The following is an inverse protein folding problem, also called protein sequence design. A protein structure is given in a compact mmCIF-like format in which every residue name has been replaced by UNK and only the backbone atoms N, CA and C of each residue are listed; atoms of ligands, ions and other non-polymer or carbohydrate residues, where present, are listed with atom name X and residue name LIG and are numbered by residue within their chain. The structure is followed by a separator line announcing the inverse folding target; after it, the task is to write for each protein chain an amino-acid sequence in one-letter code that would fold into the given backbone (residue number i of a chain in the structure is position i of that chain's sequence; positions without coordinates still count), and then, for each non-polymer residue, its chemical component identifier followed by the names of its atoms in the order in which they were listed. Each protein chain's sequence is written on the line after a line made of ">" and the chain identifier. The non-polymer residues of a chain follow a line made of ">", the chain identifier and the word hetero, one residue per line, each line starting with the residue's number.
data_IF_998842004076
#
_entry.id   IF_998842004076
#
_cell.length_a   1.000
_cell.length_b   1.000
_cell.length_c   1.000
_cell.angle_alpha   90.00
_cell.angle_beta   90.00
_cell.angle_gamma   90.00
#
_symmetry.space_group_name_H-M   'P 1'
#
loop_
_entity.id
_entity.type
_entity.pdbx_description
1 polymer ?
#
# COMPACT_ATOMS: atom_id res chain seq x y z
N UNK A 1 -13.94 -12.85 7.20
CA UNK A 1 -12.42 -11.60 7.06
C UNK A 1 -12.04 -11.17 8.34
N UNK A 2 -10.95 -11.39 8.92
CA UNK A 2 -11.05 -10.79 10.06
C UNK A 2 -10.48 -9.64 9.80
N UNK A 3 -11.18 -8.45 10.18
CA UNK A 3 -11.28 -6.84 10.21
C UNK A 3 -10.02 -6.68 11.10
N UNK A 4 -8.72 -5.99 11.38
CA UNK A 4 -7.39 -6.02 12.54
C UNK A 4 -9.07 -5.02 13.22
N UNK A 5 -8.60 -5.11 14.54
CA UNK A 5 -9.20 -4.58 15.71
C UNK A 5 -8.15 -3.12 15.35
N UNK A 6 -8.72 -2.50 15.04
CA UNK A 6 -8.02 -0.99 16.19
C UNK A 6 -8.12 -0.82 17.82
N UNK A 7 -7.12 -0.03 18.12
CA UNK A 7 -6.68 0.20 19.39
C UNK A 7 -6.86 1.96 19.65
N UNK A 8 -8.11 1.72 20.42
CA UNK A 8 -8.08 2.92 20.84
C UNK A 8 -7.42 4.10 21.76
N UNK A 9 -6.85 4.90 21.59
CA UNK A 9 -5.86 5.86 21.52
C UNK A 9 -6.76 7.25 22.12
N UNK A 10 -5.87 7.91 23.55
CA UNK A 10 -6.12 9.11 24.04
C UNK A 10 -4.72 10.01 23.75
N UNK A 11 -5.01 11.48 23.97
CA UNK A 11 -3.82 12.40 23.71
C UNK A 11 -3.02 12.54 25.30
N UNK A 12 -2.41 13.36 25.51
CA UNK A 12 -2.05 13.88 26.49
C UNK A 12 -3.10 14.42 28.05
N UNK A 13 -4.24 14.82 27.27
CA UNK A 13 -4.99 15.60 27.86
C UNK A 13 -6.17 14.10 28.44
N UNK A 14 -6.17 12.97 27.81
CA UNK A 14 -7.30 12.11 27.84
C UNK A 14 -8.14 12.34 26.80
N UNK A 15 -8.26 13.22 25.80
CA UNK A 15 -9.14 12.92 24.94
C UNK A 15 -8.90 11.97 24.02
N UNK A 16 -10.21 11.53 23.27
CA UNK A 16 -9.89 10.37 22.24
C UNK A 16 -8.99 11.03 21.13
N UNK A 17 -8.31 10.31 20.83
CA UNK A 17 -8.13 10.19 19.31
C UNK A 17 -8.27 9.25 18.38
N UNK A 18 -7.58 9.24 16.86
CA UNK A 18 -7.46 8.66 15.71
C UNK A 18 -7.75 7.07 16.40
N UNK A 19 -7.94 6.22 16.59
CA UNK A 19 -7.57 4.80 16.92
C UNK A 19 -6.61 4.58 16.12
N UNK A 20 -5.04 3.52 16.85
CA UNK A 20 -4.52 2.96 15.73
C UNK A 20 -4.30 1.46 15.53
N UNK A 21 -3.18 1.05 15.08
CA UNK A 21 -2.80 -0.07 14.72
C UNK A 21 -2.49 -0.69 15.93
N UNK A 22 -2.67 -2.21 15.99
CA UNK A 22 -1.96 -3.01 17.38
C UNK A 22 0.02 -2.68 16.69
N UNK A 23 0.65 -3.03 17.92
CA UNK A 23 1.73 -3.26 17.86
C UNK A 23 2.16 -3.92 16.89
N UNK A 24 3.02 -3.86 15.78
CA UNK A 24 3.59 -4.36 15.03
C UNK A 24 3.29 -4.69 14.20
N UNK A 25 2.19 -4.62 13.90
CA UNK A 25 0.97 -4.26 12.75
C UNK A 25 1.42 -3.03 11.74
N UNK A 26 1.31 -3.82 10.18
CA UNK A 26 1.42 -2.54 9.08
C UNK A 26 0.27 -2.29 8.47
N UNK A 27 -0.03 -1.26 8.03
CA UNK A 27 -1.18 -0.81 7.02
C UNK A 27 0.06 -0.71 5.50
N UNK A 28 -0.18 -1.63 4.59
CA UNK A 28 0.42 -1.45 3.13
C UNK A 28 -0.60 -0.94 2.09
N UNK A 29 0.20 0.04 1.79
CA UNK A 29 -0.60 0.65 0.21
C UNK A 29 -0.14 0.56 -0.64
N UNK A 30 -0.25 -0.56 -1.34
CA UNK A 30 0.43 -1.32 -2.34
C UNK A 30 -0.10 -1.07 -4.21
N UNK A 31 1.07 -0.73 -4.83
CA UNK A 31 1.00 -0.23 -6.11
C UNK A 31 0.71 -1.88 -6.60
N UNK A 32 -0.31 -2.09 -8.29
CA UNK A 32 -0.02 -2.76 -8.90
C UNK A 32 0.68 -2.71 -10.43
N UNK A 33 0.14 -2.22 -11.04
CA UNK A 33 1.02 -2.17 -12.14
C UNK A 33 2.44 -1.92 -12.45
N UNK A 34 3.60 -2.31 -12.11
CA UNK A 34 4.59 -2.40 -12.46
C UNK A 34 5.17 -2.46 -11.16
N UNK A 35 4.55 -2.85 -9.93
CA UNK A 35 4.64 -3.21 -9.03
C UNK A 35 5.01 -4.92 -8.21
N UNK A 36 3.53 -5.04 -8.64
CA UNK A 36 3.17 -6.81 -8.68
C UNK A 36 3.49 -7.36 -9.54
N UNK A 37 2.83 -6.67 -10.81
CA UNK A 37 2.85 -7.53 -11.99
C UNK A 37 3.89 -6.26 -12.92
N UNK A 38 3.61 -6.98 -14.30
CA UNK A 38 4.20 -5.94 -15.96
C UNK A 38 3.54 -4.75 -15.23
N UNK A 39 3.90 -3.74 -15.93
CA UNK A 39 3.89 -2.18 -16.01
C UNK A 39 3.20 -2.13 -17.23
N UNK A 40 1.26 -1.74 -16.84
CA UNK A 40 0.71 -1.51 -17.96
C UNK A 40 0.04 -0.14 -17.75
N UNK A 41 -0.20 0.53 -19.21
CA UNK A 41 -1.11 1.50 -19.23
C UNK A 41 -2.16 1.22 -18.57
N UNK A 42 -2.25 2.24 -17.77
CA UNK A 42 -4.00 2.49 -17.02
C UNK A 42 -4.95 2.82 -18.22
N UNK A 43 -4.85 2.68 -19.28
CA UNK A 43 -5.72 3.11 -20.65
C UNK A 43 -6.22 1.72 -21.29
N UNK A 44 -5.55 0.64 -21.12
CA UNK A 44 -5.72 -0.53 -21.84
C UNK A 44 -5.53 -2.02 -20.95
N UNK A 45 -7.51 -1.68 -20.67
CA UNK A 45 -7.94 -2.76 -19.75
C UNK A 45 -8.03 -4.01 -20.33
N UNK A 46 -7.66 -4.39 -21.15
CA UNK A 46 -7.38 -5.71 -22.61
C UNK A 46 -6.17 -6.56 -21.88
N UNK A 47 -5.35 -5.60 -21.47
CA UNK A 47 -3.87 -6.05 -20.84
C UNK A 47 -3.92 -6.04 -19.44
N UNK A 48 -4.87 -5.45 -18.65
CA UNK A 48 -4.87 -6.03 -16.95
C UNK A 48 -5.35 -7.59 -16.75
N UNK A 49 -6.12 -8.12 -17.29
CA UNK A 49 -6.20 -9.51 -17.65
C UNK A 49 -5.60 -10.31 -17.33
N UNK A 50 -4.25 -10.14 -18.38
CA UNK A 50 -3.37 -11.11 -18.60
C UNK A 50 -1.82 -10.49 -18.31
N UNK A 51 -1.98 -9.71 -17.32
CA UNK A 51 -0.48 -9.00 -17.19
C UNK A 51 0.18 -10.33 -16.11
N UNK A 52 1.45 -10.17 -16.26
CA UNK A 52 2.05 -11.41 -15.65
C UNK A 52 2.35 -10.71 -14.17
N UNK A 53 2.18 -11.71 -13.43
CA UNK A 53 3.12 -11.08 -12.14
C UNK A 53 4.05 -11.82 -11.77
N UNK A 54 4.75 -10.70 -10.72
CA UNK A 54 6.36 -11.02 -10.82
C UNK A 54 6.58 -11.91 -9.43
N UNK A 55 7.50 -12.66 -9.80
CA UNK A 55 8.20 -14.17 -9.29
C UNK A 55 7.83 -13.66 -7.55
N UNK A 56 7.37 -14.63 -6.81
CA UNK A 56 7.54 -14.20 -5.45
C UNK A 56 5.93 -13.50 -4.55
N UNK A 57 6.36 -13.13 -5.75
CA UNK A 57 5.43 -11.28 -4.35
C UNK A 57 3.99 -11.77 -3.93
N UNK A 58 3.24 -12.91 -4.70
CA UNK A 58 1.72 -13.43 -4.14
C UNK A 58 2.07 -14.01 -2.82
N UNK A 59 2.93 -14.60 -2.98
CA UNK A 59 3.58 -15.27 -1.58
C UNK A 59 3.63 -14.84 -0.29
N UNK A 60 4.85 -13.14 -0.78
CA UNK A 60 5.61 -12.51 0.06
C UNK A 60 4.03 -11.45 0.63
N UNK A 61 3.08 -10.86 -0.04
CA UNK A 61 2.25 -10.08 0.24
C UNK A 61 0.99 -11.26 0.84
N UNK A 62 1.27 -11.92 0.56
CA UNK A 62 0.28 -13.18 1.21
C UNK A 62 0.78 -13.92 2.65
N UNK A 63 2.03 -13.70 2.36
CA UNK A 63 2.79 -14.09 4.05
C UNK A 63 2.45 -12.65 5.06
N UNK A 64 2.46 -11.66 4.42
CA UNK A 64 2.20 -10.07 5.72
C UNK A 64 0.89 -10.25 5.67
N UNK A 65 -0.07 -10.89 4.63
CA UNK A 65 -1.68 -11.05 5.32
C UNK A 65 -1.69 -12.00 6.22
N UNK A 66 -1.28 -13.07 6.48
CA UNK A 66 -1.07 -14.00 7.39
C UNK A 66 -0.32 -13.90 8.86
N UNK A 67 0.66 -12.97 8.55
CA UNK A 67 0.99 -12.13 10.05
C UNK A 67 0.20 -10.91 10.21
N UNK A 68 -0.72 -10.89 10.16
CA UNK A 68 -1.97 -10.14 11.01
C UNK A 68 -1.43 -8.58 9.93
N UNK A 69 -1.03 -7.93 8.80
CA UNK A 69 -0.85 -6.53 8.24
C UNK A 69 -1.80 -6.73 6.98
N UNK A 70 -2.44 -5.48 7.33
CA UNK A 70 -3.12 -4.58 6.52
C UNK A 70 -3.41 -4.54 5.17
N UNK A 71 -3.20 -5.01 4.19
CA UNK A 71 -2.80 -5.40 2.82
C UNK A 71 -4.12 -4.64 1.95
N UNK A 72 -3.40 -3.85 1.62
CA UNK A 72 -4.70 -2.49 0.12
C UNK A 72 -4.00 -2.06 -1.01
N UNK A 73 -4.40 -2.54 -2.24
CA UNK A 73 -3.75 -2.51 -3.38
C UNK A 73 -4.38 -0.62 -3.46
N UNK A 74 -3.22 0.08 -3.69
CA UNK A 74 -3.61 1.70 -4.06
C UNK A 74 -3.10 1.59 -5.66
N UNK A 75 -3.96 1.46 -6.71
CA UNK A 75 -3.83 1.63 -7.81
C UNK A 75 -4.55 2.91 -8.65
N UNK A 76 -3.39 3.16 -9.88
CA UNK A 76 -3.54 4.23 -11.01
C UNK A 76 -4.77 3.81 -11.51
N UNK A 77 -5.06 2.38 -11.97
CA UNK A 77 -6.70 1.93 -12.31
C UNK A 77 -7.95 2.84 -12.60
N UNK A 78 -8.69 2.97 -13.18
CA UNK A 78 -9.72 3.96 -12.76
C UNK A 78 -10.98 2.81 -12.15
N UNK A 79 -11.46 3.34 -11.26
CA UNK A 79 -12.40 2.84 -10.56
C UNK A 79 -13.77 1.95 -11.32
N UNK A 80 -13.64 2.22 -12.74
CA UNK A 80 -14.64 1.08 -13.60
C UNK A 80 -14.13 0.07 -14.31
N UNK A 81 -12.72 -0.06 -14.10
CA UNK A 81 -12.28 -1.45 -14.00
C UNK A 81 -11.80 -1.91 -13.09
N UNK A 82 -12.53 -1.93 -12.04
CA UNK A 82 -12.61 -2.82 -10.57
C UNK A 82 -12.79 -4.34 -11.27
N UNK A 83 -14.15 -4.74 -11.82
CA UNK A 83 -14.01 -5.98 -12.22
C UNK A 83 -13.14 -6.95 -12.67
N UNK A 84 -12.29 -6.06 -13.71
CA UNK A 84 -11.59 -6.76 -14.23
C UNK A 84 -10.08 -6.97 -13.01
N UNK A 85 -9.59 -5.81 -12.23
CA UNK A 85 -8.89 -5.74 -11.66
C UNK A 85 -9.01 -6.47 -10.32
N UNK A 86 -10.38 -7.23 -10.20
CA UNK A 86 -10.24 -7.72 -8.58
C UNK A 86 -10.37 -9.11 -8.89
N UNK A 87 -11.22 -9.51 -10.62
CA UNK A 87 -10.84 -10.92 -10.62
C UNK A 87 -9.34 -11.32 -11.17
N UNK A 88 -8.80 -10.17 -11.60
CA UNK A 88 -7.18 -10.87 -11.88
C UNK A 88 -6.46 -10.94 -10.47
N UNK A 89 -6.58 -10.32 -9.61
CA UNK A 89 -6.27 -10.33 -8.47
C UNK A 89 -6.17 -11.77 -7.34
N UNK A 90 -7.68 -12.27 -7.62
CA UNK A 90 -8.42 -13.52 -7.31
C UNK A 90 -8.04 -14.35 -7.76
N UNK A 91 -8.02 -14.23 -9.01
CA UNK A 91 -7.10 -15.55 -10.28
C UNK A 91 -5.87 -15.83 -9.35
N UNK A 92 -5.17 -14.51 -9.37
CA UNK A 92 -3.58 -15.02 -9.02
C UNK A 92 -3.06 -15.17 -7.18
N UNK A 93 -4.61 -15.26 -6.76
CA UNK A 93 -4.50 -15.94 -5.72
C UNK A 93 -3.81 -14.66 -4.37
N UNK A 94 -4.48 -13.47 -4.66
CA UNK A 94 -3.93 -12.45 -3.84
C UNK A 94 -4.71 -12.15 -2.26
N UNK A 95 -4.24 -12.63 -1.24
CA UNK A 95 -4.93 -11.89 -0.02
C UNK A 95 -4.81 -10.81 0.15
N UNK A 96 -5.85 -9.80 0.62
CA UNK A 96 -6.15 -8.79 0.90
C UNK A 96 -7.27 -7.69 1.22
N UNK A 97 -7.46 -6.71 1.49
CA UNK A 97 -8.57 -5.93 2.74
C UNK A 97 -9.49 -5.21 1.71
N UNK A 98 -8.75 -4.33 0.96
CA UNK A 98 -9.45 -3.52 0.09
C UNK A 98 -8.58 -2.94 -1.33
N UNK A 99 -9.18 -2.17 -2.17
CA UNK A 99 -8.97 -1.76 -3.26
C UNK A 99 -9.08 -0.63 -3.35
N UNK A 100 -8.07 0.93 -3.66
CA UNK A 100 -8.23 2.24 -3.51
C UNK A 100 -7.51 2.07 -5.04
N UNK A 101 -8.80 2.76 -6.02
CA UNK A 101 -8.48 2.72 -7.38
C UNK A 101 -8.70 4.51 -7.49
N UNK A 102 -8.34 5.24 -8.67
CA UNK A 102 -8.26 6.57 -9.50
C UNK A 102 -6.76 6.84 -8.49
N UNK A 103 -5.52 6.31 -8.00
CA UNK A 103 -4.61 7.03 -7.68
C UNK A 103 -4.24 8.04 -8.74
N UNK A 104 -3.17 9.07 -8.67
CA UNK A 104 -3.12 9.99 -9.26
C UNK A 104 -2.11 9.51 -9.98
N UNK A 105 -1.84 10.25 -11.42
CA UNK A 105 -0.48 9.71 -12.30
C UNK A 105 0.28 10.50 -12.22
N UNK A 106 1.33 10.20 -12.93
CA UNK A 106 2.51 11.14 -13.16
C UNK A 106 4.06 10.73 -12.76
N UNK A 107 3.64 9.95 -11.03
CA UNK A 107 4.84 9.96 -10.18
C UNK A 107 5.53 11.00 -9.21
N UNK A 108 6.12 11.58 -8.62
CA UNK A 108 6.26 12.83 -7.80
C UNK A 108 5.17 13.09 -6.55
N UNK A 109 5.11 11.58 -5.97
CA UNK A 109 4.47 11.56 -5.27
C UNK A 109 4.57 12.20 -3.48
N UNK A 110 4.12 13.39 -3.23
CA UNK A 110 4.51 13.93 -1.58
C UNK A 110 3.13 13.09 -0.55
N UNK A 111 3.06 12.33 0.35
CA UNK A 111 2.57 12.07 0.95
C UNK A 111 2.63 12.56 2.20
N UNK A 112 1.64 13.49 2.52
CA UNK A 112 1.51 14.41 3.94
C UNK A 112 0.44 13.96 5.13
N UNK A 113 0.99 13.46 6.30
CA UNK A 113 0.04 12.91 6.70
C UNK A 113 0.40 13.19 8.36
N UNK A 114 -0.52 13.77 9.21
CA UNK A 114 -0.09 13.78 10.41
C UNK A 114 0.36 12.33 11.29
N UNK A 115 0.46 11.47 11.07
CA UNK A 115 0.81 10.03 11.39
C UNK A 115 1.93 10.23 10.56
N UNK A 116 3.07 9.33 10.98
CA UNK A 116 4.66 9.12 9.74
C UNK A 116 4.19 7.94 8.87
N UNK A 117 4.40 8.19 7.92
CA UNK A 117 4.33 7.61 6.44
C UNK A 117 5.86 7.28 6.13
N UNK A 118 5.93 5.85 6.00
CA UNK A 118 6.74 4.94 5.38
C UNK A 118 6.73 5.33 3.73
N UNK A 119 7.71 5.47 3.41
CA UNK A 119 7.99 5.09 2.08
C UNK A 119 8.84 3.55 1.50
N UNK A 120 8.62 3.16 1.09
CA UNK A 120 9.77 1.86 0.47
C UNK A 120 9.37 1.87 -1.25
N UNK A 121 10.57 2.20 -2.00
CA UNK A 121 10.90 1.48 -3.37
C UNK A 121 10.61 0.43 -3.63
N UNK A 122 10.07 -0.25 -4.61
CA UNK A 122 10.10 -1.25 -4.98
C UNK A 122 11.18 -0.78 -6.42
N UNK A 123 12.28 -1.93 -6.55
CA UNK A 123 12.98 -2.01 -7.46
C UNK A 123 13.00 -3.19 -8.65
N UNK A 124 13.04 -4.32 -8.40
CA UNK A 124 12.79 -5.09 -8.97
C UNK A 124 12.37 -6.59 -8.67
N UNK A 125 12.73 -7.04 -7.10
CA UNK A 125 12.68 -8.32 -6.36
C UNK A 125 12.07 -7.59 -5.26
N UNK A 126 10.62 -8.72 -4.96
CA UNK A 126 10.32 -8.71 -3.31
C UNK A 126 11.56 -9.44 -2.65
N UNK A 127 11.99 -8.79 -1.54
CA UNK A 127 13.16 -9.25 -0.51
C UNK A 127 12.59 -8.75 0.38
N UNK A 128 13.75 -9.36 2.19
CA UNK A 128 13.15 -8.93 2.88
C UNK A 128 14.08 -7.46 2.65
N UNK A 129 13.00 -6.53 3.75
CA UNK A 129 13.55 -5.01 4.24
C UNK A 129 14.79 -4.86 4.67
N UNK A 130 15.23 -3.95 3.73
CA UNK A 130 17.26 -3.57 4.13
C UNK A 130 16.49 -1.78 4.80
N UNK A 131 17.28 -1.26 5.65
CA UNK A 131 17.18 -0.16 6.30
C UNK A 131 18.41 0.56 5.04
N UNK A 132 18.67 2.13 5.03
CA UNK A 132 18.83 3.43 3.83
C UNK A 132 18.40 4.37 4.44
N UNK A 133 19.36 5.32 4.61
CA UNK A 133 19.35 6.71 4.84
C UNK A 133 19.09 7.38 3.47
N UNK A 134 18.25 8.29 3.54
CA UNK A 134 17.49 8.72 2.24
C UNK A 134 17.15 10.79 2.99
N UNK A 135 17.74 11.26 2.05
CA UNK A 135 17.49 12.77 2.32
C UNK A 135 15.70 13.15 1.92
N UNK A 136 14.94 13.41 2.10
CA UNK A 136 13.69 14.17 2.75
C UNK A 136 13.25 15.13 2.86
N UNK A 137 12.28 15.74 2.23
CA UNK A 137 11.70 16.79 2.61
C UNK A 137 10.89 16.87 4.02
N UNK A 138 10.87 17.66 5.08
CA UNK A 138 10.42 17.83 5.77
C UNK A 138 9.49 19.31 5.93
N UNK A 139 8.32 19.24 6.70
CA UNK A 139 7.85 20.81 7.52
C UNK A 139 8.67 21.51 8.26
N UNK A 140 9.43 22.44 8.23
CA UNK A 140 9.87 23.54 9.16
C UNK A 140 9.00 23.74 10.50
N UNK A 141 9.25 23.17 11.83
CA UNK A 141 8.65 23.03 12.99
C UNK A 141 9.48 23.34 14.33
N UNK A 142 10.55 24.05 13.29
CA UNK A 142 11.38 24.80 14.59
C UNK A 142 11.25 26.10 15.05
N UNK A 143 9.89 26.48 16.00
CA UNK A 143 9.66 27.67 16.18
C UNK A 143 11.35 28.74 16.83
N UNK A 144 11.81 29.11 15.58
CA UNK A 144 12.70 30.11 16.12
C UNK A 144 13.74 30.06 17.22
N UNK A 145 13.91 29.06 17.61
CA UNK A 145 15.20 29.16 18.50
C UNK A 145 16.40 28.76 18.18
#
# INVERSE_FOLDING_TARGET
>A
MGMVELVATTDERGLTVSPALPKGCKNFLIDIDGTVCEDIPNEEPERMATAQVFPDVVEIINRWYEEGHIITFFTGRLSQHAEVTEAWLEEHGFKYHGVLYNKPRGGNYHWVDNHTVRATRFNSKFTEFVKRWVEVEVFDDLDGK
#
